data_IF_759765973833
#
_entry.id   IF_759765973833
#
_cell.length_a   1.000
_cell.length_b   1.000
_cell.length_c   1.000
_cell.angle_alpha   90.00
_cell.angle_beta   90.00
_cell.angle_gamma   90.00
#
_symmetry.space_group_name_H-M   'P 1'
#
loop_
_entity.id
_entity.type
_entity.pdbx_description
1 polymer ?
#
# COMPACT_ATOMS: atom_id res chain seq x y z
N UNK A 1 9.43 23.24 7.76
CA UNK A 1 9.17 22.60 6.32
C UNK A 1 8.86 23.57 5.42
N UNK A 2 8.92 24.55 5.14
CA UNK A 2 8.80 25.57 4.76
C UNK A 2 9.56 26.11 3.77
N UNK A 3 10.87 26.72 4.63
CA UNK A 3 12.51 26.68 4.18
C UNK A 3 12.83 25.80 3.04
N UNK A 4 12.97 24.16 3.68
CA UNK A 4 13.73 23.04 2.88
C UNK A 4 12.82 23.29 1.46
N UNK A 5 11.78 23.21 1.68
CA UNK A 5 11.00 22.81 0.11
C UNK A 5 11.24 24.10 -0.79
N UNK A 6 11.38 25.69 -0.39
CA UNK A 6 11.50 26.74 -0.86
C UNK A 6 13.33 26.53 -1.63
N UNK A 7 13.82 26.30 -0.75
CA UNK A 7 15.43 26.12 -0.96
C UNK A 7 15.49 24.84 -2.26
N UNK A 8 14.72 23.54 -2.18
CA UNK A 8 14.47 22.78 -3.24
C UNK A 8 14.51 23.67 -4.53
N UNK A 9 13.11 23.65 -4.58
CA UNK A 9 12.75 24.22 -6.25
C UNK A 9 13.78 25.83 -6.20
N UNK A 10 14.12 26.25 -5.66
CA UNK A 10 15.27 27.01 -6.29
C UNK A 10 16.56 26.62 -6.50
N UNK A 11 17.30 25.81 -5.80
CA UNK A 11 18.67 24.88 -5.95
C UNK A 11 18.17 23.61 -7.21
N UNK A 12 16.71 23.77 -7.39
CA UNK A 12 16.25 22.85 -8.60
C UNK A 12 16.66 23.26 -9.89
N UNK A 13 16.68 24.83 -10.07
CA UNK A 13 16.90 25.82 -11.83
C UNK A 13 18.22 25.83 -11.27
N UNK A 14 19.30 25.60 -10.47
CA UNK A 14 20.77 25.80 -10.82
C UNK A 14 21.49 24.51 -11.13
N UNK A 15 22.78 24.79 -11.24
CA UNK A 15 23.69 22.99 -11.39
C UNK A 15 24.12 22.92 -10.19
N UNK A 16 23.57 23.33 -9.34
CA UNK A 16 24.27 22.95 -8.43
C UNK A 16 24.18 21.05 -7.70
N UNK A 17 25.21 20.63 -7.24
CA UNK A 17 25.72 18.95 -7.17
C UNK A 17 25.64 18.90 -5.77
N UNK A 18 25.45 20.10 -4.91
CA UNK A 18 25.77 19.87 -3.39
C UNK A 18 26.92 19.52 -2.92
N UNK A 19 28.16 19.85 -4.00
CA UNK A 19 29.47 19.68 -3.56
C UNK A 19 30.14 21.11 -3.87
N UNK A 20 29.95 21.38 -5.11
CA UNK A 20 30.29 22.74 -5.51
C UNK A 20 30.04 23.85 -5.16
N UNK A 21 30.87 24.98 -4.57
CA UNK A 21 30.59 26.42 -3.82
C UNK A 21 29.63 27.30 -4.93
N UNK A 22 29.67 26.76 -5.97
CA UNK A 22 28.96 27.38 -6.98
C UNK A 22 27.66 27.48 -7.34
N UNK A 23 26.98 28.20 -7.16
CA UNK A 23 25.40 28.22 -7.64
C UNK A 23 25.20 28.74 -9.45
N UNK A 24 25.51 28.16 -10.30
CA UNK A 24 24.67 28.62 -11.51
C UNK A 24 23.34 28.74 -11.83
N UNK A 25 22.51 29.61 -11.98
CA UNK A 25 21.08 29.77 -12.74
C UNK A 25 21.31 28.97 -13.81
N UNK A 26 20.36 27.89 -14.41
CA UNK A 26 20.45 27.40 -15.72
C UNK A 26 18.75 26.69 -15.73
N UNK A 27 17.87 27.78 -15.22
CA UNK A 27 16.36 27.65 -15.59
C UNK A 27 16.04 26.21 -15.62
N UNK A 28 15.45 25.99 -16.62
CA UNK A 28 14.68 24.69 -16.54
C UNK A 28 14.87 23.44 -17.08
N UNK A 29 16.69 23.89 -17.16
CA UNK A 29 17.40 22.74 -18.12
C UNK A 29 17.32 21.42 -16.99
N UNK A 30 17.04 21.40 -16.16
CA UNK A 30 17.22 20.15 -15.18
C UNK A 30 15.77 19.00 -16.00
N UNK A 31 14.76 19.88 -15.51
CA UNK A 31 13.38 19.11 -16.05
C UNK A 31 13.96 18.91 -17.68
N UNK A 32 13.75 19.56 -17.98
CA UNK A 32 14.11 19.24 -19.92
C UNK A 32 15.02 17.88 -19.94
N UNK A 33 16.02 17.67 -18.78
CA UNK A 33 16.97 16.92 -18.87
C UNK A 33 16.17 15.29 -18.39
N UNK A 34 15.53 15.51 -17.40
CA UNK A 34 14.69 14.80 -16.43
C UNK A 34 13.24 14.18 -17.49
N UNK A 35 12.67 15.35 -18.34
CA UNK A 35 11.66 14.59 -19.05
C UNK A 35 11.98 13.77 -20.19
N UNK A 36 13.33 14.23 -20.45
CA UNK A 36 13.98 13.77 -21.71
C UNK A 36 14.77 11.76 -21.55
N UNK A 37 14.30 11.89 -20.03
CA UNK A 37 15.19 10.60 -19.17
C UNK A 37 14.03 9.36 -19.53
N UNK A 38 14.26 8.32 -20.28
CA UNK A 38 13.72 7.03 -20.58
C UNK A 38 13.21 6.07 -18.78
N UNK A 39 14.11 6.67 -17.97
CA UNK A 39 14.02 5.90 -16.28
C UNK A 39 12.94 6.41 -15.69
N UNK A 40 13.29 7.96 -15.73
CA UNK A 40 12.33 8.85 -15.29
C UNK A 40 10.78 7.82 -15.69
N UNK A 41 10.13 7.96 -17.11
CA UNK A 41 9.08 7.78 -16.63
C UNK A 41 8.80 6.14 -16.89
N UNK A 42 9.66 5.61 -16.81
CA UNK A 42 10.02 4.02 -16.53
C UNK A 42 9.39 3.83 -14.89
N UNK A 43 9.94 4.56 -14.09
CA UNK A 43 10.10 5.07 -12.34
C UNK A 43 8.59 5.38 -12.80
N UNK A 44 8.08 6.53 -12.76
CA UNK A 44 7.01 7.13 -13.35
C UNK A 44 5.54 6.51 -13.12
N UNK A 45 5.79 5.51 -14.33
CA UNK A 45 4.70 4.15 -14.37
C UNK A 45 4.58 3.26 -13.34
N UNK A 46 5.58 2.80 -12.86
CA UNK A 46 5.91 1.90 -11.57
C UNK A 46 4.96 2.56 -10.39
N UNK A 47 5.79 3.51 -10.44
CA UNK A 47 4.79 4.05 -8.99
C UNK A 47 3.73 4.44 -9.06
N UNK A 48 2.69 4.88 -10.11
CA UNK A 48 1.53 5.08 -10.47
C UNK A 48 0.84 3.70 -10.45
N UNK A 49 1.30 2.64 -11.21
CA UNK A 49 1.05 1.35 -11.04
C UNK A 49 0.74 0.83 -9.50
N UNK A 50 2.53 1.01 -8.54
CA UNK A 50 2.26 0.63 -7.24
C UNK A 50 1.28 1.52 -6.41
N UNK A 51 0.61 2.53 -6.73
CA UNK A 51 -0.16 3.54 -5.64
C UNK A 51 -1.40 2.84 -6.29
N UNK A 52 -1.83 2.69 -7.68
CA UNK A 52 -3.09 2.17 -7.67
C UNK A 52 -3.37 0.76 -7.06
N UNK A 53 -2.55 -0.34 -7.17
CA UNK A 53 -2.63 -1.43 -7.14
C UNK A 53 -2.84 -1.19 -5.36
N UNK A 54 -2.07 -0.47 -4.22
CA UNK A 54 -2.20 0.02 -2.59
C UNK A 54 -3.61 0.24 -2.74
N UNK A 55 -4.18 1.32 -3.41
CA UNK A 55 -5.10 1.86 -2.83
C UNK A 55 -6.38 0.64 -3.37
N UNK A 56 -6.49 -0.01 -4.25
CA UNK A 56 -7.34 -0.95 -4.66
C UNK A 56 -7.28 -2.05 -3.51
N UNK A 57 -5.84 -3.13 -4.10
CA UNK A 57 -6.07 -4.28 -3.39
C UNK A 57 -6.37 -4.22 -1.87
N UNK A 58 -5.38 -3.71 -0.89
CA UNK A 58 -5.63 -3.85 0.84
C UNK A 58 -6.74 -2.77 1.49
N UNK A 59 -7.11 -1.79 0.58
CA UNK A 59 -8.10 -1.22 0.50
C UNK A 59 -9.46 -1.90 0.39
N UNK A 60 -9.34 -2.38 -0.45
CA UNK A 60 -10.65 -3.46 -0.68
C UNK A 60 -10.73 -4.94 0.05
N UNK A 61 -9.52 -5.11 0.45
CA UNK A 61 -9.90 -6.20 1.27
C UNK A 61 -9.68 -6.39 2.64
N UNK A 62 -9.17 -4.87 3.18
CA UNK A 62 -9.49 -4.17 4.62
C UNK A 62 -11.14 -3.78 5.18
N UNK A 63 -11.27 -3.18 4.01
CA UNK A 63 -12.85 -3.05 4.14
C UNK A 63 -13.79 -4.50 4.05
N UNK A 64 -13.90 -5.36 3.42
CA UNK A 64 -14.48 -6.33 3.30
C UNK A 64 -14.49 -7.54 4.54
N UNK A 65 -12.88 -7.17 4.96
CA UNK A 65 -12.94 -8.60 5.95
C UNK A 65 -13.42 -7.28 7.42
N UNK A 66 -13.37 -5.78 7.37
CA UNK A 66 -13.53 -5.47 8.24
C UNK A 66 -15.47 -5.39 8.75
N UNK A 67 -15.88 -5.75 7.79
CA UNK A 67 -17.29 -5.86 7.47
C UNK A 67 -17.85 -7.51 8.02
N UNK A 68 -17.24 -8.13 7.16
CA UNK A 68 -17.39 -9.67 8.17
C UNK A 68 -16.77 -9.72 9.94
N UNK A 69 -15.81 -8.80 10.43
CA UNK A 69 -15.38 -8.64 11.25
C UNK A 69 -15.95 -8.42 12.33
N UNK A 70 -16.96 -7.93 12.01
CA UNK A 70 -18.09 -6.53 12.67
C UNK A 70 -19.36 -7.85 12.87
N UNK A 71 -19.73 -8.24 11.89
CA UNK A 71 -20.20 -9.60 12.52
C UNK A 71 -20.24 -10.65 13.31
N UNK A 72 -19.30 -11.04 13.52
CA UNK A 72 -18.36 -11.61 14.19
C UNK A 72 -18.79 -11.32 16.03
N UNK A 73 -19.46 -12.16 16.38
CA UNK A 73 -19.55 -11.86 18.25
C UNK A 73 -18.75 -12.39 19.32
N UNK A 74 -18.41 -14.00 18.95
CA UNK A 74 -17.63 -14.68 19.63
C UNK A 74 -16.14 -15.04 19.01
N UNK A 75 -15.10 -14.21 19.87
CA UNK A 75 -13.34 -14.93 19.17
C UNK A 75 -12.54 -13.35 18.36
N UNK A 76 -13.60 -12.58 18.08
CA UNK A 76 -13.07 -10.88 17.35
C UNK A 76 -12.16 -11.06 17.91
N UNK A 77 -11.73 -10.66 19.08
CA UNK A 77 -9.98 -10.00 19.18
C UNK A 77 -9.43 -11.05 18.89
N UNK A 78 -8.74 -12.34 18.16
CA UNK A 78 -8.24 -13.43 18.40
C UNK A 78 -8.46 -12.77 17.19
N UNK A 79 -9.42 -12.84 15.93
CA UNK A 79 -9.23 -12.49 14.70
C UNK A 79 -8.26 -11.06 14.16
N UNK A 80 -9.12 -10.06 14.88
CA UNK A 80 -8.15 -9.01 15.14
C UNK A 80 -6.65 -8.71 15.25
N UNK A 81 -6.54 -9.98 16.36
CA UNK A 81 -4.63 -9.93 16.20
C UNK A 81 -3.93 -11.05 15.51
N UNK A 82 -4.66 -12.13 14.56
CA UNK A 82 -4.53 -12.74 13.94
C UNK A 82 -4.27 -11.35 12.53
N UNK A 83 -5.25 -10.69 12.08
CA UNK A 83 -5.12 -9.75 11.16
C UNK A 83 -4.04 -8.63 11.02
N UNK A 84 -3.82 -8.18 12.39
CA UNK A 84 -2.71 -7.41 12.84
C UNK A 84 -0.93 -7.85 13.01
N UNK A 85 -1.34 -9.37 13.15
CA UNK A 85 0.17 -9.57 12.95
C UNK A 85 0.89 -9.45 11.95
N UNK A 86 0.60 -9.65 10.62
CA UNK A 86 1.82 -9.49 9.70
C UNK A 86 1.95 -8.18 9.81
N UNK A 87 1.54 -6.73 9.85
CA UNK A 87 1.76 -5.47 10.24
C UNK A 87 2.93 -5.34 11.25
N UNK A 88 2.31 -6.13 12.77
CA UNK A 88 3.48 -5.70 13.92
C UNK A 88 4.84 -6.50 13.53
N UNK A 89 4.95 -6.98 12.65
CA UNK A 89 6.89 -7.60 12.25
C UNK A 89 7.06 -6.78 11.54
N UNK A 90 8.50 -6.30 11.97
CA UNK A 90 9.77 -5.60 11.41
C UNK A 90 9.20 -5.81 9.22
N UNK A 91 9.48 -4.33 8.96
CA UNK A 91 9.48 -4.52 7.65
C UNK A 91 10.62 -5.84 6.59
N UNK A 92 11.82 -5.56 7.66
CA UNK A 92 12.96 -7.20 6.96
C UNK A 92 12.63 -8.25 7.11
N UNK A 93 11.96 -8.20 8.85
CA UNK A 93 11.60 -9.31 8.78
C UNK A 93 10.57 -10.18 8.10
N UNK A 94 9.51 -9.40 7.44
CA UNK A 94 8.66 -9.54 6.90
C UNK A 94 9.10 -10.26 5.42
N UNK A 95 10.07 -9.26 4.79
CA UNK A 95 10.91 -9.41 3.73
C UNK A 95 11.84 -10.64 3.57
N UNK A 96 12.58 -11.02 4.54
CA UNK A 96 12.54 -12.30 5.11
C UNK A 96 12.02 -13.48 5.00
N UNK A 97 11.06 -13.32 5.45
CA UNK A 97 9.94 -14.48 5.76
C UNK A 97 9.23 -14.86 4.05
N UNK A 98 8.94 -14.06 3.27
CA UNK A 98 8.59 -14.19 1.98
C UNK A 98 9.36 -14.83 1.21
N UNK A 99 10.62 -14.23 1.08
CA UNK A 99 12.04 -14.39 0.30
C UNK A 99 12.25 -16.15 1.04
N UNK A 100 12.71 -15.99 1.86
CA UNK A 100 12.92 -17.69 2.13
C UNK A 100 11.71 -18.94 2.46
N UNK A 101 10.58 -18.31 2.72
CA UNK A 101 9.41 -19.43 2.85
C UNK A 101 8.47 -19.20 1.84
N UNK A 102 8.10 -18.70 1.17
CA UNK A 102 7.42 -18.53 0.24
C UNK A 102 8.10 -18.47 -1.31
N UNK A 103 8.79 -17.22 -1.66
CA UNK A 103 9.38 -17.55 -2.92
C UNK A 103 10.41 -18.05 -3.06
N UNK A 104 11.42 -19.23 -2.01
CA UNK A 104 12.57 -19.48 -1.83
C UNK A 104 12.16 -20.96 -3.29
N UNK A 105 12.74 -20.80 -4.42
CA UNK A 105 12.50 -21.84 -6.06
C UNK A 105 13.13 -23.25 -5.20
N UNK A 106 13.92 -23.95 -4.02
CA UNK A 106 14.29 -24.59 -3.87
C UNK A 106 13.65 -25.07 -2.40
N UNK A 107 13.26 -24.60 -1.36
CA UNK A 107 12.75 -24.97 -0.32
C UNK A 107 11.67 -24.31 0.28
N UNK A 108 10.88 -23.13 -0.35
CA UNK A 108 9.88 -22.46 -0.23
C UNK A 108 8.73 -23.09 -0.38
N UNK A 109 7.36 -22.51 -0.42
CA UNK A 109 6.36 -22.70 -1.45
C UNK A 109 6.31 -22.77 -2.70
N UNK A 110 6.82 -21.84 -3.56
CA UNK A 110 7.30 -21.91 -4.55
C UNK A 110 7.95 -23.02 -5.17
N UNK A 111 9.03 -23.78 -4.17
CA UNK A 111 9.97 -25.07 -4.45
C UNK A 111 8.96 -26.17 -4.37
N UNK A 112 7.93 -26.06 -3.89
CA UNK A 112 6.99 -27.06 -3.06
C UNK A 112 6.17 -27.64 -4.20
N UNK A 113 5.34 -26.06 -4.89
CA UNK A 113 4.81 -26.30 -5.77
C UNK A 113 5.50 -27.02 -7.12
N UNK A 114 6.86 -26.26 -7.50
CA UNK A 114 7.63 -27.35 -8.12
C UNK A 114 7.64 -29.05 -8.50
N UNK A 115 8.07 -29.12 -7.40
CA UNK A 115 8.21 -30.76 -6.88
C UNK A 115 6.97 -31.38 -7.24
N UNK A 116 5.84 -30.54 -7.03
CA UNK A 116 4.49 -31.57 -7.40
C UNK A 116 4.28 -31.26 -8.72
N UNK A 117 5.21 -30.74 -9.57
CA UNK A 117 4.66 -30.39 -11.00
C UNK A 117 4.45 -29.36 -11.65
N UNK A 118 4.24 -28.30 -10.84
CA UNK A 118 3.90 -26.96 -11.11
C UNK A 118 4.61 -25.95 -11.62
N UNK A 119 5.41 -25.80 -12.67
CA UNK A 119 6.09 -24.64 -13.28
C UNK A 119 5.75 -23.02 -12.96
N UNK A 120 5.49 -22.83 -11.83
CA UNK A 120 5.34 -22.03 -11.28
C UNK A 120 6.54 -21.09 -11.42
N UNK A 121 7.41 -20.01 -12.05
CA UNK A 121 8.64 -19.53 -11.42
C UNK A 121 8.16 -18.27 -10.48
N UNK A 122 9.00 -18.22 -9.29
CA UNK A 122 9.15 -17.28 -8.48
C UNK A 122 8.54 -15.81 -9.52
N UNK A 123 7.53 -14.40 -8.55
CA UNK A 123 7.42 -13.49 -9.32
C UNK A 123 8.92 -12.85 -9.51
N UNK A 124 9.70 -13.18 -8.24
CA UNK A 124 10.63 -12.09 -7.96
C UNK A 124 12.23 -12.69 -9.04
N UNK A 125 11.90 -13.75 -10.19
CA UNK A 125 12.93 -14.21 -10.96
C UNK A 125 12.15 -13.24 -12.21
N UNK A 126 11.69 -12.47 -12.44
CA UNK A 126 11.65 -11.64 -13.81
C UNK A 126 11.35 -10.24 -13.48
N UNK A 127 11.68 -9.37 -13.76
CA UNK A 127 11.35 -7.91 -13.94
C UNK A 127 9.97 -7.35 -14.24
N UNK A 128 9.32 -8.16 -14.70
CA UNK A 128 8.23 -7.98 -15.38
C UNK A 128 6.89 -8.03 -14.52
N UNK A 129 7.05 -9.55 -13.29
CA UNK A 129 6.41 -9.76 -12.08
C UNK A 129 6.95 -9.53 -11.12
N UNK A 130 8.12 -8.76 -10.71
CA UNK A 130 8.82 -8.54 -9.53
C UNK A 130 8.15 -6.72 -8.65
N UNK A 131 7.45 -6.02 -9.64
CA UNK A 131 7.11 -5.53 -8.71
C UNK A 131 5.86 -5.68 -7.86
N UNK A 132 4.81 -6.76 -9.19
CA UNK A 132 3.65 -7.61 -8.48
C UNK A 132 3.80 -8.54 -7.32
N UNK A 133 5.00 -9.05 -7.26
CA UNK A 133 5.42 -10.24 -6.21
C UNK A 133 6.16 -9.33 -4.96
N UNK A 134 6.54 -7.93 -5.08
CA UNK A 134 7.13 -7.05 -4.19
C UNK A 134 5.63 -6.47 -3.79
N UNK A 135 4.46 -6.29 -4.51
CA UNK A 135 3.62 -5.82 -3.99
C UNK A 135 2.50 -6.39 -2.83
N UNK A 136 2.67 -7.99 -3.40
CA UNK A 136 2.31 -8.89 -2.67
C UNK A 136 2.79 -8.78 -1.51
N UNK A 137 4.17 -8.96 -1.13
CA UNK A 137 4.50 -8.54 -0.12
C UNK A 137 4.03 -7.62 1.32
N UNK A 138 4.12 -6.48 0.72
CA UNK A 138 3.47 -5.09 1.23
C UNK A 138 1.49 -5.37 1.34
N UNK A 139 1.32 -5.74 0.59
CA UNK A 139 -0.24 -5.99 0.82
C UNK A 139 -0.43 -6.93 1.97
N UNK A 140 -0.18 -7.97 1.66
CA UNK A 140 -0.31 -9.11 3.06
C UNK A 140 0.22 -8.77 4.17
N UNK A 141 1.31 -7.51 4.38
CA UNK A 141 1.92 -6.72 5.63
C UNK A 141 0.64 -5.84 6.24
N UNK A 142 0.02 -4.79 5.05
CA UNK A 142 -1.21 -3.79 5.33
C UNK A 142 -2.28 -4.12 5.29
N UNK A 143 -2.98 -4.54 4.84
CA UNK A 143 -4.34 -4.88 4.32
C UNK A 143 -4.75 -5.43 6.32
N UNK A 144 -4.20 -6.37 7.07
CA UNK A 144 -4.64 -6.16 8.68
C UNK A 144 -4.98 -5.14 9.01
N UNK A 145 -3.97 -4.34 9.13
CA UNK A 145 -4.26 -2.79 9.68
C UNK A 145 -5.07 -2.14 9.16
N UNK A 146 -5.82 -1.98 7.63
CA UNK A 146 -6.44 -1.14 7.44
C UNK A 146 -7.79 -1.48 8.16
N UNK A 147 -7.93 -3.81 8.12
CA UNK A 147 -9.21 -4.16 8.83
C UNK A 147 -9.39 -3.58 10.29
N UNK A 148 -8.82 -3.60 11.10
CA UNK A 148 -8.81 -2.83 12.32
C UNK A 148 -8.76 -1.97 12.51
N UNK A 149 -8.76 -0.82 11.49
CA UNK A 149 -8.67 0.49 11.75
C UNK A 149 -10.72 0.90 10.98
N UNK A 150 -10.73 0.66 9.97
CA UNK A 150 -12.39 0.10 9.24
C UNK A 150 -13.32 -0.56 10.64
N UNK A 151 -12.78 -1.09 10.57
CA UNK A 151 -13.69 -2.18 12.10
C UNK A 151 -13.63 -0.90 13.34
N UNK A 152 -12.54 -0.54 13.73
CA UNK A 152 -13.00 0.65 14.48
C UNK A 152 -13.55 1.65 14.66
N UNK A 153 -14.17 2.16 12.97
CA UNK A 153 -14.61 3.22 12.25
C UNK A 153 -15.85 2.62 12.27
N UNK A 154 -16.38 1.60 11.64
CA UNK A 154 -17.26 0.66 11.91
C UNK A 154 -18.49 0.73 13.32
N UNK A 155 -17.56 0.65 13.96
CA UNK A 155 -17.74 0.49 15.40
C UNK A 155 -18.55 2.15 16.37
N UNK A 156 -17.93 2.82 15.58
CA UNK A 156 -18.81 4.28 16.04
C UNK A 156 -19.81 4.99 15.38
N UNK A 157 -20.74 4.10 14.27
CA UNK A 157 -21.72 3.88 13.89
C UNK A 157 -22.81 3.87 14.88
N UNK A 158 -23.65 5.53 15.01
CA UNK A 158 -24.57 5.74 16.11
C UNK A 158 -25.51 4.32 16.07
N UNK A 159 -26.27 3.93 17.24
CA UNK A 159 -26.95 2.56 17.31
C UNK A 159 -28.49 3.24 16.97
N UNK A 160 -28.47 4.10 17.15
CA UNK A 160 -29.89 4.90 16.69
C UNK A 160 -30.06 4.91 15.05
N UNK A 161 -29.05 5.19 14.03
CA UNK A 161 -29.12 5.02 12.84
C UNK A 161 -29.43 3.73 12.45
N UNK A 162 -28.59 2.96 13.15
CA UNK A 162 -28.50 1.53 12.73
C UNK A 162 -30.29 0.60 13.28
N UNK A 163 -31.09 1.20 14.23
CA UNK A 163 -32.13 0.93 14.90
C UNK A 163 -32.88 1.25 13.36
N UNK A 164 -32.89 2.87 13.17
CA UNK A 164 -34.03 3.54 12.25
C UNK A 164 -33.91 2.81 11.23
N UNK A 165 -33.00 2.63 10.22
CA UNK A 165 -32.56 1.74 9.32
C UNK A 165 -33.06 0.33 8.95
N UNK A 166 -33.66 -0.36 10.21
CA UNK A 166 -33.86 -1.73 10.68
C UNK A 166 -35.60 -1.87 9.96
N UNK A 167 -35.51 -0.63 11.08
CA UNK A 167 -36.75 -0.37 11.17
C UNK A 167 -37.90 -0.07 9.66
N UNK A 168 -37.28 0.99 8.99
CA UNK A 168 -37.30 0.73 7.09
C UNK A 168 -37.12 -0.31 6.35
N UNK A 169 -36.60 -1.71 6.96
CA UNK A 169 -36.30 -2.80 6.43
C UNK A 169 -35.28 -2.69 5.20
N UNK A 170 -34.34 -1.61 5.60
CA UNK A 170 -33.06 -1.68 5.24
C UNK A 170 -32.01 -3.38 5.24
N UNK A 171 -32.15 -4.05 3.95
CA UNK A 171 -31.44 -4.98 3.82
C UNK A 171 -29.90 -4.78 3.96
N UNK A 172 -29.43 -6.11 4.65
CA UNK A 172 -27.65 -6.11 4.55
C UNK A 172 -26.60 -5.23 3.60
N UNK A 173 -26.76 -5.06 2.58
CA UNK A 173 -26.30 -3.81 1.31
C UNK A 173 -26.94 -2.87 1.50
N UNK A 174 -27.86 -2.37 1.66
CA UNK A 174 -28.52 -1.06 2.00
C UNK A 174 -27.81 -0.24 3.28
N UNK A 175 -27.96 -1.14 4.09
CA UNK A 175 -27.30 -0.88 5.65
C UNK A 175 -25.76 -0.77 5.55
N UNK A 176 -25.15 -1.33 4.48
CA UNK A 176 -23.77 -0.98 4.23
C UNK A 176 -24.06 0.37 3.79
N UNK A 177 -24.85 0.44 2.62
CA UNK A 177 -24.18 1.92 1.44
C UNK A 177 -24.78 2.92 2.10
N UNK A 178 -25.85 3.04 3.24
CA UNK A 178 -26.76 4.45 3.31
C UNK A 178 -26.50 4.51 5.12
N UNK A 179 -25.62 3.40 5.77
CA UNK A 179 -25.74 3.36 7.27
C UNK A 179 -24.00 3.73 7.59
N UNK A 180 -23.68 2.20 6.81
CA UNK A 180 -22.25 2.37 7.79
C UNK A 180 -21.04 2.93 6.81
N UNK A 181 -21.29 2.96 5.50
CA UNK A 181 -20.44 3.68 4.62
C UNK A 181 -20.47 5.13 4.78
N UNK A 182 -21.43 5.98 4.77
CA UNK A 182 -20.88 7.34 4.82
C UNK A 182 -20.38 7.81 6.83
N UNK A 183 -20.77 6.59 7.46
CA UNK A 183 -20.62 7.16 9.02
C UNK A 183 -18.24 6.95 8.53
N UNK A 184 -17.87 5.66 7.87
CA UNK A 184 -16.64 5.33 7.84
C UNK A 184 -16.11 6.04 6.68
N UNK A 185 -16.73 6.87 5.94
CA UNK A 185 -16.00 7.59 4.88
C UNK A 185 -15.20 8.68 5.27
N UNK A 186 -14.92 9.51 6.28
CA UNK A 186 -13.73 10.31 6.72
C UNK A 186 -12.58 9.26 6.89
N UNK A 187 -12.83 8.15 7.79
CA UNK A 187 -11.87 7.29 8.35
C UNK A 187 -11.35 6.78 6.68
N UNK A 188 -12.46 6.14 5.65
CA UNK A 188 -11.98 5.88 4.93
C UNK A 188 -11.25 6.94 3.53
N UNK A 189 -11.47 8.40 3.89
CA UNK A 189 -10.88 9.01 3.25
C UNK A 189 -8.87 9.49 3.66
N UNK A 190 -9.40 9.33 5.37
CA UNK A 190 -7.87 9.41 5.79
C UNK A 190 -7.35 8.45 5.07
N UNK A 191 -7.47 7.45 5.33
CA UNK A 191 -6.38 5.55 5.34
C UNK A 191 -5.68 6.15 3.71
N UNK A 192 -6.75 6.55 2.68
CA UNK A 192 -7.16 6.58 0.93
C UNK A 192 -5.51 7.81 0.92
N UNK A 193 -5.91 8.81 1.48
CA UNK A 193 -4.79 10.21 1.64
C UNK A 193 -3.43 9.19 2.47
N UNK A 194 -3.53 8.58 3.59
CA UNK A 194 -2.12 7.52 3.90
C UNK A 194 -1.20 7.42 3.16
N UNK A 195 -2.15 6.59 2.17
CA UNK A 195 -1.72 5.05 1.71
C UNK A 195 -1.08 5.93 0.59
N UNK A 196 -1.76 6.84 -0.31
CA UNK A 196 -1.35 7.80 -1.47
C UNK A 196 -0.09 8.45 -1.35
N UNK A 197 -0.12 9.10 0.25
CA UNK A 197 1.65 9.74 0.77
C UNK A 197 2.84 8.74 0.60
N UNK A 198 2.18 7.43 1.53
CA UNK A 198 3.44 6.62 1.55
C UNK A 198 4.18 5.63 0.10
N UNK A 199 2.68 5.49 -1.03
CA UNK A 199 3.24 5.22 -2.02
C UNK A 199 4.35 5.90 -2.77
N UNK A 200 3.92 7.19 -3.11
CA UNK A 200 5.07 8.05 -3.33
C UNK A 200 5.84 8.39 -2.51
N UNK A 201 6.05 7.87 -1.23
CA UNK A 201 7.44 8.21 -0.25
C UNK A 201 8.17 6.88 -0.71
N UNK A 202 7.54 5.59 -1.18
CA UNK A 202 8.77 4.29 -1.42
C UNK A 202 9.21 4.59 -2.84
N UNK A 203 9.24 5.33 -3.44
CA UNK A 203 9.36 5.50 -5.01
C UNK A 203 11.00 5.48 -4.53
N UNK A 204 11.78 5.90 -3.97
CA UNK A 204 12.91 6.10 -3.50
C UNK A 204 13.63 4.50 -3.21
N UNK A 205 12.56 3.60 -2.73
CA UNK A 205 13.12 1.90 -2.24
C UNK A 205 13.29 1.40 -3.71
N UNK A 206 12.16 1.97 -4.40
CA UNK A 206 11.99 1.02 -5.97
C UNK A 206 12.88 0.97 -6.91
N UNK A 207 13.24 1.97 -7.36
CA UNK A 207 14.54 2.69 -8.53
C UNK A 207 15.78 1.88 -7.60
N UNK A 208 16.10 1.71 -6.74
CA UNK A 208 17.67 1.45 -5.99
C UNK A 208 17.24 -0.03 -6.03
N UNK A 209 16.31 -0.81 -6.36
CA UNK A 209 16.18 -2.38 -6.38
C UNK A 209 15.98 -3.02 -7.81
N UNK A 210 15.58 -1.73 -8.75
CA UNK A 210 15.67 -2.68 -10.05
C UNK A 210 17.27 -1.67 -10.78
N UNK A 211 18.15 -1.63 -10.31
CA UNK A 211 19.92 -1.27 -10.80
C UNK A 211 20.52 -2.20 -10.17
N UNK A 212 19.94 -3.48 -9.72
CA UNK A 212 20.95 -4.40 -9.18
C UNK A 212 20.44 -5.84 -9.51
#
# INVERSE_FOLDING_TARGET
>A
MLIPGILTVVVSLTDWNGIKPELNFIGFRNFQELFADKYFWRSMTNNIKWTLLFLMIPVLIGLITSVFLFQIKKGRTAFQLMYLFPYVLAPVTNAMLWLNIIYNPRSGIFGYLKSIGWSIASPLSNLKTALIGVAAVDIWHFWGFLTVVYFAALRQTPEEQIEAAKVEGCGGWHMFQYVYFPNIFPTFLLMFIMITINSFLTFETTDRKSVV
#
